data_IF_035977507259
#
_entry.id   IF_035977507259
#
_cell.length_a   1.000
_cell.length_b   1.000
_cell.length_c   1.000
_cell.angle_alpha   90.00
_cell.angle_beta   90.00
_cell.angle_gamma   90.00
#
_symmetry.space_group_name_H-M   'P 1'
#
loop_
_entity.id
_entity.type
_entity.pdbx_description
1 polymer ?
#
# COMPACT_ATOMS: atom_id res chain seq x y z
N UNK A 1 6.23 -23.16 30.63
CA UNK A 1 6.12 -22.72 29.36
C UNK A 1 5.38 -21.65 28.78
N UNK A 2 6.20 -20.72 28.21
CA UNK A 2 5.77 -19.17 28.15
C UNK A 2 4.25 -19.35 27.09
N UNK A 3 3.46 -18.29 27.69
CA UNK A 3 2.37 -17.72 27.02
C UNK A 3 2.73 -17.55 25.44
N UNK A 4 2.82 -17.94 24.55
CA UNK A 4 3.18 -17.62 23.19
C UNK A 4 1.38 -16.69 22.61
N UNK A 5 1.55 -15.68 22.00
CA UNK A 5 0.93 -14.91 21.55
C UNK A 5 0.86 -14.66 20.24
N UNK A 6 -0.23 -14.67 19.59
CA UNK A 6 -0.39 -14.41 18.11
C UNK A 6 -0.16 -12.99 17.84
N UNK A 7 -0.17 -12.83 16.56
CA UNK A 7 0.24 -11.62 15.80
C UNK A 7 -0.77 -10.81 16.03
N UNK A 8 -2.38 -11.21 15.99
CA UNK A 8 -3.41 -10.53 15.94
C UNK A 8 -3.69 -10.19 17.65
N UNK A 9 -3.17 -10.90 18.10
CA UNK A 9 -3.37 -10.71 20.08
C UNK A 9 -2.43 -9.47 20.54
N UNK A 10 -1.07 -9.33 19.88
CA UNK A 10 -0.35 -8.59 20.48
C UNK A 10 -0.88 -7.25 19.14
N UNK A 11 -0.86 -7.36 18.35
CA UNK A 11 -1.43 -6.17 17.00
C UNK A 11 -2.76 -5.29 17.78
N UNK A 12 -3.65 -5.92 18.75
CA UNK A 12 -4.69 -5.31 19.48
C UNK A 12 -4.31 -5.16 20.79
N UNK A 13 -3.60 -5.41 21.37
CA UNK A 13 -2.76 -5.18 23.08
C UNK A 13 -2.05 -3.69 22.21
N UNK A 14 -1.15 -3.90 21.51
CA UNK A 14 0.14 -2.48 21.25
C UNK A 14 -0.99 -1.25 20.30
N UNK A 15 -1.90 -1.37 19.71
CA UNK A 15 -2.40 -0.46 18.88
C UNK A 15 -4.04 0.04 19.06
N UNK A 16 -4.16 1.54 19.21
CA UNK A 16 -5.25 1.68 18.68
C UNK A 16 -6.50 0.77 17.75
N UNK A 17 -7.63 0.87 17.69
CA UNK A 17 -8.41 0.49 16.39
C UNK A 17 -8.13 1.54 15.16
N UNK A 18 -7.95 2.74 15.49
CA UNK A 18 -7.77 3.94 13.98
C UNK A 18 -6.43 3.34 13.60
N UNK A 19 -5.04 2.95 14.01
CA UNK A 19 -3.67 2.74 13.83
C UNK A 19 -4.12 1.63 13.48
N UNK A 20 -4.55 0.69 13.47
CA UNK A 20 -5.27 -0.72 13.19
C UNK A 20 -5.74 -0.67 11.45
N UNK A 21 -6.40 0.50 11.51
CA UNK A 21 -7.54 0.60 10.41
C UNK A 21 -7.07 1.60 9.58
N UNK A 22 -6.17 1.98 9.81
CA UNK A 22 -4.69 3.16 9.08
C UNK A 22 -3.92 2.45 8.33
N UNK A 23 -3.00 1.59 9.03
CA UNK A 23 -2.43 0.55 9.06
C UNK A 23 -2.91 -0.61 7.84
N UNK A 24 -4.10 -1.23 7.79
CA UNK A 24 -5.26 -1.62 7.18
C UNK A 24 -5.23 -0.79 5.64
N UNK A 25 -5.93 -0.35 5.76
CA UNK A 25 -5.77 1.07 4.45
C UNK A 25 -4.86 0.87 3.74
N UNK A 26 -3.65 1.22 4.53
CA UNK A 26 -1.61 1.70 3.66
C UNK A 26 -1.76 0.23 2.79
N UNK A 27 -1.84 -0.90 3.87
CA UNK A 27 -1.50 -2.46 3.41
C UNK A 27 -2.64 -2.27 2.13
N UNK A 28 -3.80 -2.57 1.98
CA UNK A 28 -4.68 -2.59 1.10
C UNK A 28 -4.34 -2.03 -0.40
N UNK A 29 -3.87 -0.09 0.00
CA UNK A 29 -3.57 0.46 -1.21
C UNK A 29 -2.17 -0.41 -1.69
N UNK A 30 -1.56 -0.67 -1.19
CA UNK A 30 -0.09 -1.23 -1.92
C UNK A 30 -0.36 -2.59 -2.31
N UNK A 31 -1.31 -3.33 -2.17
CA UNK A 31 -1.32 -4.53 -2.36
C UNK A 31 -2.35 -3.82 -4.02
N UNK A 32 -3.23 -3.75 -4.26
CA UNK A 32 -3.76 -3.06 -5.62
C UNK A 32 -2.58 -2.02 -6.36
N UNK A 33 -1.67 -1.49 -5.99
CA UNK A 33 -0.85 -1.03 -7.13
C UNK A 33 0.22 -2.55 -7.49
N UNK A 34 0.57 -3.16 -6.19
CA UNK A 34 0.59 -4.68 -6.95
C UNK A 34 0.24 -4.91 -7.89
N UNK A 35 -1.20 -5.42 -7.46
CA UNK A 35 -1.74 -6.21 -8.12
C UNK A 35 -1.87 -5.64 -9.05
N UNK A 36 -2.35 -4.68 -9.55
CA UNK A 36 -2.53 -3.91 -11.06
C UNK A 36 -1.04 -3.53 -11.94
N UNK A 37 -0.01 -3.57 -11.18
CA UNK A 37 1.37 -3.64 -11.97
C UNK A 37 1.59 -5.46 -12.32
N UNK A 38 1.18 -6.11 -11.21
CA UNK A 38 1.33 -7.45 -11.83
C UNK A 38 0.18 -7.90 -12.98
N UNK A 39 -0.88 -7.28 -13.07
CA UNK A 39 -2.01 -7.99 -14.34
C UNK A 39 -1.60 -7.20 -15.46
N UNK A 40 -1.06 -6.09 -15.22
CA UNK A 40 -0.56 -5.77 -16.78
C UNK A 40 0.54 -6.30 -17.20
N UNK A 41 1.67 -7.09 -16.43
CA UNK A 41 2.49 -7.65 -16.47
C UNK A 41 3.75 -7.06 -17.02
N UNK A 42 3.85 -5.68 -15.91
CA UNK A 42 5.10 -4.58 -15.69
C UNK A 42 5.85 -5.07 -14.77
N UNK A 43 7.29 -4.46 -14.75
CA UNK A 43 8.23 -4.64 -13.38
C UNK A 43 7.85 -3.20 -12.95
N UNK A 44 8.23 -2.84 -11.75
CA UNK A 44 9.11 -1.81 -10.96
C UNK A 44 9.60 -0.80 -12.12
N UNK A 45 10.67 -1.04 -12.84
CA UNK A 45 11.55 -0.32 -14.07
C UNK A 45 10.90 0.03 -15.06
N UNK A 46 9.50 -0.40 -15.03
CA UNK A 46 9.01 -0.44 -16.29
C UNK A 46 8.01 0.80 -15.83
N UNK A 47 7.60 0.50 -14.67
CA UNK A 47 6.51 1.66 -13.98
C UNK A 47 7.21 2.70 -13.80
N UNK A 48 8.53 3.05 -13.57
CA UNK A 48 9.51 3.68 -13.73
C UNK A 48 9.19 4.60 -14.93
N UNK A 49 9.51 3.71 -15.70
CA UNK A 49 9.23 4.00 -17.20
C UNK A 49 8.12 5.29 -18.32
N UNK A 50 6.92 4.72 -17.42
CA UNK A 50 5.78 5.36 -17.52
C UNK A 50 5.05 6.60 -16.79
N UNK A 51 5.94 6.29 -15.39
CA UNK A 51 5.41 7.52 -14.35
C UNK A 51 6.84 8.28 -14.13
N UNK A 52 8.07 8.16 -14.68
CA UNK A 52 8.90 9.14 -14.20
C UNK A 52 9.28 8.48 -13.23
N UNK A 53 8.40 8.17 -12.32
CA UNK A 53 8.49 8.09 -10.46
C UNK A 53 10.27 6.85 -10.20
N UNK A 54 11.27 7.10 -9.83
CA UNK A 54 12.34 6.14 -9.93
C UNK A 54 12.11 4.97 -8.76
N UNK A 55 12.36 3.59 -9.97
CA UNK A 55 12.04 2.38 -9.08
C UNK A 55 12.61 2.08 -7.58
N UNK A 56 13.54 2.95 -7.03
CA UNK A 56 13.72 2.61 -5.49
C UNK A 56 12.83 2.95 -4.92
N UNK A 57 12.11 4.19 -5.10
CA UNK A 57 10.91 5.02 -4.99
C UNK A 57 9.55 3.96 -4.39
N UNK A 58 9.50 3.23 -6.08
CA UNK A 58 8.20 2.67 -6.15
C UNK A 58 8.39 1.21 -5.13
N UNK A 59 9.49 0.93 -4.76
CA UNK A 59 9.94 -0.55 -4.26
C UNK A 59 9.74 0.10 -3.01
N UNK A 60 10.17 0.96 -2.32
CA UNK A 60 9.83 1.97 -0.86
C UNK A 60 8.02 1.92 -0.67
N UNK A 61 7.37 2.25 -1.66
CA UNK A 61 6.26 2.40 -1.63
C UNK A 61 5.57 1.17 -1.40
N UNK A 62 5.84 0.13 -2.12
CA UNK A 62 5.24 -1.21 -2.64
C UNK A 62 5.55 -2.18 -1.84
N UNK A 63 6.78 -1.81 -0.69
CA UNK A 63 7.21 -2.73 0.54
C UNK A 63 6.75 -1.72 1.77
N UNK A 64 6.03 -0.92 1.86
CA UNK A 64 5.56 -0.03 3.02
C UNK A 64 6.53 0.66 3.56
N UNK A 65 7.94 0.91 3.27
CA UNK A 65 8.71 2.19 4.13
C UNK A 65 8.84 3.16 3.59
N UNK A 66 7.85 3.77 2.87
CA UNK A 66 7.67 5.18 2.49
C UNK A 66 6.19 5.47 2.29
N UNK A 67 5.31 6.64 2.70
CA UNK A 67 4.08 6.62 2.79
C UNK A 67 3.82 7.54 1.50
N UNK A 68 3.44 7.43 0.15
CA UNK A 68 3.91 8.20 -0.67
C UNK A 68 2.91 9.69 -0.84
N UNK A 69 2.88 10.24 -1.25
CA UNK A 69 2.21 11.64 -1.26
C UNK A 69 0.74 11.67 -1.80
N UNK A 70 -0.28 12.52 -1.84
CA UNK A 70 -1.78 11.63 -2.65
C UNK A 70 -0.67 12.02 -4.55
N UNK A 71 -0.08 12.91 -4.69
CA UNK A 71 0.19 13.04 -6.24
C UNK A 71 1.19 12.08 -6.74
N UNK A 72 2.11 11.62 -6.14
CA UNK A 72 2.91 10.70 -6.30
C UNK A 72 1.76 9.31 -6.44
N UNK A 73 0.75 9.21 -5.78
CA UNK A 73 -0.28 7.79 -5.67
C UNK A 73 -0.93 7.89 -6.96
N UNK A 74 -1.47 8.74 -7.17
CA UNK A 74 -2.71 9.18 -8.28
C UNK A 74 -1.44 8.90 -9.42
N UNK A 75 -0.36 9.78 -9.71
CA UNK A 75 0.90 9.17 -10.79
C UNK A 75 0.79 7.73 -11.01
N UNK A 76 1.58 7.14 -9.91
CA UNK A 76 1.18 5.28 -10.36
C UNK A 76 -0.17 4.90 -10.35
N UNK A 77 -1.13 5.14 -9.67
CA UNK A 77 -2.21 4.13 -10.08
C UNK A 77 -3.05 4.98 -11.56
N UNK A 78 -2.34 6.57 -12.14
CA UNK A 78 -3.34 6.10 -13.61
C UNK A 78 -2.98 5.68 -14.73
N UNK A 79 -1.60 5.28 -14.70
CA UNK A 79 -1.09 4.28 -15.97
C UNK A 79 -1.58 2.66 -15.84
N UNK A 80 -1.77 2.62 -14.30
CA UNK A 80 -1.79 1.03 -14.15
C UNK A 80 -4.10 0.74 -14.00
N UNK A 81 -4.41 1.52 -14.82
CA UNK A 81 -6.14 2.00 -14.47
C UNK A 81 -6.77 2.46 -13.78
N UNK A 82 -5.86 2.75 -12.48
CA UNK A 82 -6.51 2.67 -11.08
C UNK A 82 -6.84 4.55 -10.53
N UNK A 83 -7.80 4.86 -9.91
CA UNK A 83 -7.79 5.71 -9.17
C UNK A 83 -7.96 5.85 -7.89
N UNK A 84 -8.01 6.54 -6.77
CA UNK A 84 -8.37 6.77 -5.74
C UNK A 84 -9.79 7.36 -5.75
N UNK A 85 -10.86 6.88 -4.89
CA UNK A 85 -12.23 7.55 -4.34
C UNK A 85 -12.44 7.06 -2.44
N UNK A 86 -12.95 8.53 -2.20
CA UNK A 86 -13.38 9.07 -1.11
C UNK A 86 -14.50 7.99 -0.94
N UNK A 87 -14.62 6.98 0.10
CA UNK A 87 -15.87 6.22 0.31
C UNK A 87 -16.14 6.28 1.71
N UNK A 88 -16.94 6.15 1.81
CA UNK A 88 -17.91 5.86 3.39
C UNK A 88 -17.41 4.70 4.28
N UNK A 89 -16.41 5.27 5.41
CA UNK A 89 -16.22 4.22 6.76
C UNK A 89 -16.68 3.22 6.28
N UNK A 90 -16.87 2.00 6.36
CA UNK A 90 -17.30 0.44 7.06
C UNK A 90 -17.62 0.74 8.76
N UNK A 91 -18.65 0.86 9.51
CA UNK A 91 -18.12 0.69 10.66
C UNK A 91 -18.65 -0.58 11.25
#
# INVERSE_FOLDING_TARGET
>A
MGQFKTWNEVREELYTPEEIAESNLRVALMGEIIAARKEQGISQRDLEKITGIKQPVIARIESGQSSPRIDTLVKLLAPLGKTIAVVPLKQ
#
